data_IF_821354691403
#
_entry.id   IF_821354691403
#
_cell.length_a   1.000
_cell.length_b   1.000
_cell.length_c   1.000
_cell.angle_alpha   90.00
_cell.angle_beta   90.00
_cell.angle_gamma   90.00
#
_symmetry.space_group_name_H-M   'P 1'
#
loop_
_entity.id
_entity.type
_entity.pdbx_description
1 polymer ?
#
# COMPACT_ATOMS: atom_id res chain seq x y z
N UNK A 1 -2.60 -12.82 -26.93
CA UNK A 1 -1.85 -13.48 -26.06
C UNK A 1 -2.07 -14.51 -26.71
N UNK A 2 -3.20 -14.98 -27.02
CA UNK A 2 -3.69 -16.36 -27.76
C UNK A 2 -2.80 -16.78 -28.82
N UNK A 3 -2.24 -15.84 -29.71
CA UNK A 3 -1.05 -15.79 -30.60
C UNK A 3 0.22 -16.23 -30.64
N UNK A 4 0.42 -15.84 -29.27
CA UNK A 4 1.75 -16.18 -28.40
C UNK A 4 1.99 -17.87 -28.12
N UNK A 5 0.80 -18.37 -27.72
CA UNK A 5 0.14 -19.74 -27.02
C UNK A 5 -0.04 -20.47 -28.44
N UNK A 6 -0.41 -19.82 -28.97
CA UNK A 6 -0.28 -20.95 -31.09
C UNK A 6 1.04 -20.85 -31.25
N UNK A 7 2.31 -20.03 -31.11
CA UNK A 7 3.52 -19.57 -31.61
C UNK A 7 4.23 -20.97 -30.75
N UNK A 8 3.89 -20.79 -29.55
CA UNK A 8 4.52 -21.66 -28.42
C UNK A 8 4.14 -23.43 -28.64
N UNK A 9 2.35 -23.67 -29.13
CA UNK A 9 2.52 -24.70 -29.54
C UNK A 9 2.87 -25.19 -31.12
N UNK A 10 3.49 -24.52 -31.85
CA UNK A 10 3.97 -24.80 -33.38
C UNK A 10 5.57 -24.80 -33.69
N UNK A 11 6.04 -24.28 -32.12
CA UNK A 11 7.26 -24.43 -31.67
C UNK A 11 7.65 -25.86 -31.13
N UNK A 12 6.49 -26.08 -30.08
CA UNK A 12 6.88 -27.69 -29.62
C UNK A 12 6.41 -28.42 -30.36
N UNK A 13 5.53 -28.41 -31.33
CA UNK A 13 5.05 -29.63 -32.33
C UNK A 13 6.32 -29.92 -33.41
N UNK A 14 7.00 -28.47 -33.60
CA UNK A 14 8.53 -28.71 -34.49
C UNK A 14 9.60 -29.61 -33.39
N UNK A 15 9.70 -29.26 -32.23
CA UNK A 15 10.77 -29.96 -31.46
C UNK A 15 10.65 -31.08 -31.18
N UNK A 16 8.98 -31.35 -31.09
CA UNK A 16 8.96 -33.07 -30.68
C UNK A 16 8.31 -33.56 -31.97
N UNK A 17 8.92 -33.24 -33.24
CA UNK A 17 8.98 -33.45 -34.42
C UNK A 17 10.55 -34.03 -34.84
N UNK A 18 11.74 -33.16 -34.18
CA UNK A 18 12.28 -33.85 -34.09
C UNK A 18 13.35 -35.33 -33.26
N UNK A 19 12.34 -35.54 -32.61
CA UNK A 19 12.46 -36.51 -31.52
C UNK A 19 11.75 -37.89 -32.10
N UNK A 20 10.47 -37.97 -32.41
CA UNK A 20 9.67 -38.24 -32.89
C UNK A 20 9.59 -39.18 -34.09
N UNK A 21 10.80 -39.23 -34.86
CA UNK A 21 11.14 -40.05 -36.27
C UNK A 21 10.89 -41.29 -35.73
N UNK A 22 10.84 -42.23 -34.83
CA UNK A 22 10.82 -43.57 -35.06
C UNK A 22 9.20 -44.37 -34.22
N UNK A 23 8.30 -43.28 -33.83
CA UNK A 23 6.98 -43.69 -33.49
C UNK A 23 5.72 -42.99 -33.98
N UNK A 24 5.21 -44.04 -35.38
CA UNK A 24 3.72 -43.39 -35.86
C UNK A 24 3.16 -44.68 -34.91
N UNK A 25 1.95 -44.14 -34.41
CA UNK A 25 0.62 -44.87 -34.60
C UNK A 25 -0.48 -44.63 -35.60
N UNK A 26 -1.06 -45.92 -36.26
CA UNK A 26 -1.62 -45.75 -37.43
C UNK A 26 -3.25 -45.45 -37.10
N UNK A 27 -3.85 -44.39 -37.02
CA UNK A 27 -4.99 -44.53 -36.89
C UNK A 27 -5.92 -43.80 -38.04
N UNK A 28 -7.39 -44.84 -38.23
CA UNK A 28 -8.15 -44.37 -38.95
C UNK A 28 -7.54 -44.27 -40.87
N UNK A 29 -6.28 -44.95 -40.85
CA UNK A 29 -5.70 -45.63 -42.22
C UNK A 29 -4.88 -44.05 -42.75
N UNK A 30 -4.32 -43.33 -41.65
CA UNK A 30 -3.45 -41.77 -41.87
C UNK A 30 -2.41 -41.91 -40.70
N UNK A 31 -0.66 -41.76 -41.04
CA UNK A 31 0.08 -42.19 -40.17
C UNK A 31 0.12 -41.05 -39.55
N UNK A 32 -0.92 -40.81 -38.04
CA UNK A 32 -0.79 -39.58 -37.32
C UNK A 32 0.18 -39.48 -36.57
N UNK A 33 1.14 -38.24 -36.90
CA UNK A 33 2.38 -38.68 -35.55
C UNK A 33 2.50 -38.25 -34.20
N UNK A 34 2.72 -38.87 -32.98
CA UNK A 34 2.58 -38.18 -31.94
C UNK A 34 2.54 -36.85 -31.14
N UNK A 35 3.05 -36.42 -31.69
CA UNK A 35 3.72 -34.96 -31.65
C UNK A 35 2.70 -33.53 -32.07
N UNK A 36 1.63 -34.40 -32.81
CA UNK A 36 0.07 -33.80 -32.79
C UNK A 36 -0.57 -33.94 -31.89
N UNK A 37 -0.94 -35.37 -31.31
CA UNK A 37 -1.37 -34.92 -30.27
C UNK A 37 -1.18 -34.35 -29.21
N UNK A 38 0.21 -34.51 -28.49
CA UNK A 38 0.84 -33.57 -27.64
C UNK A 38 0.90 -31.75 -27.62
N UNK A 39 1.13 -31.34 -29.25
CA UNK A 39 0.68 -29.92 -29.26
C UNK A 39 -0.99 -29.66 -29.00
N UNK A 40 -1.89 -30.39 -29.56
CA UNK A 40 -3.11 -30.45 -28.91
C UNK A 40 -3.71 -30.17 -27.57
N UNK A 41 -2.87 -31.42 -27.15
CA UNK A 41 -3.04 -31.42 -25.41
C UNK A 41 -2.78 -29.93 -25.07
N UNK A 42 -1.52 -29.16 -25.38
CA UNK A 42 -0.38 -28.66 -25.08
C UNK A 42 -1.18 -27.02 -24.83
N UNK A 43 -2.22 -27.23 -26.31
CA UNK A 43 -2.94 -25.66 -26.51
C UNK A 43 -3.96 -25.69 -25.77
N UNK A 44 -4.77 -26.57 -25.74
CA UNK A 44 -6.09 -26.63 -24.56
C UNK A 44 -5.78 -26.08 -23.24
N UNK A 45 -4.88 -26.97 -22.68
CA UNK A 45 -4.25 -26.82 -21.11
C UNK A 45 -3.54 -24.96 -20.99
N UNK A 46 -2.84 -24.55 -21.82
CA UNK A 46 -2.56 -23.27 -22.40
C UNK A 46 -3.52 -22.32 -22.38
N UNK A 47 -4.56 -22.37 -23.29
CA UNK A 47 -5.99 -21.92 -23.97
C UNK A 47 -6.21 -21.33 -22.34
N UNK A 48 -6.88 -22.74 -21.36
CA UNK A 48 -7.62 -22.97 -20.71
C UNK A 48 -7.18 -22.07 -19.18
N UNK A 49 -5.60 -22.11 -19.31
CA UNK A 49 -4.91 -21.27 -18.11
C UNK A 49 -5.26 -19.84 -18.07
N UNK A 50 -4.59 -19.59 -19.55
CA UNK A 50 -4.64 -17.80 -20.16
C UNK A 50 -6.43 -17.42 -19.74
N UNK A 51 -7.11 -18.16 -20.19
CA UNK A 51 -8.77 -17.90 -19.87
C UNK A 51 -9.23 -17.92 -18.29
N UNK A 52 -8.66 -18.81 -17.50
CA UNK A 52 -8.91 -18.69 -16.32
C UNK A 52 -8.26 -17.70 -15.59
N UNK A 53 -6.91 -17.10 -15.89
CA UNK A 53 -6.26 -16.22 -15.26
C UNK A 53 -6.86 -14.76 -15.71
N UNK A 54 -7.32 -14.21 -17.38
CA UNK A 54 -7.76 -12.94 -17.55
C UNK A 54 -8.81 -12.94 -17.18
N UNK A 55 -10.19 -13.83 -16.65
CA UNK A 55 -11.25 -13.97 -16.37
C UNK A 55 -11.32 -13.68 -14.54
N UNK A 56 -10.21 -13.89 -14.14
CA UNK A 56 -10.37 -14.30 -12.55
C UNK A 56 -9.67 -12.63 -12.47
N UNK A 57 -8.69 -12.37 -13.20
CA UNK A 57 -8.34 -10.69 -12.79
C UNK A 57 -9.02 -9.74 -13.13
N UNK A 58 -9.66 -10.23 -14.32
CA UNK A 58 -11.39 -9.20 -14.61
C UNK A 58 -12.01 -8.84 -13.39
N UNK A 59 -12.77 -10.29 -13.09
CA UNK A 59 -13.55 -10.63 -11.90
C UNK A 59 -12.96 -9.93 -10.96
N UNK A 60 -11.94 -10.29 -10.56
CA UNK A 60 -11.09 -9.94 -9.11
C UNK A 60 -10.77 -8.24 -9.25
N UNK A 61 -10.40 -7.59 -10.46
CA UNK A 61 -10.57 -5.69 -10.44
C UNK A 61 -11.55 -4.88 -10.03
N UNK A 62 -13.08 -5.92 -10.65
CA UNK A 62 -14.25 -5.29 -10.34
C UNK A 62 -14.47 -5.14 -9.16
N UNK A 63 -14.31 -6.27 -8.52
CA UNK A 63 -14.57 -6.49 -6.85
C UNK A 63 -14.12 -5.54 -6.20
N UNK A 64 -12.56 -5.06 -6.49
CA UNK A 64 -11.65 -4.18 -5.59
C UNK A 64 -12.40 -2.61 -5.82
N UNK A 65 -12.89 -2.05 -7.13
CA UNK A 65 -13.17 -0.83 -7.69
C UNK A 65 -14.57 -0.98 -6.87
N UNK A 66 -15.36 -1.59 -7.10
CA UNK A 66 -16.70 -1.54 -5.77
C UNK A 66 -16.27 -0.77 -3.97
N UNK A 67 -15.56 -1.32 -3.47
CA UNK A 67 -15.11 -1.04 -2.06
C UNK A 67 -14.01 0.29 -2.02
N UNK A 68 -13.99 0.40 -3.07
CA UNK A 68 -12.83 1.76 -3.26
C UNK A 68 -13.83 2.98 -3.06
N UNK A 69 -15.14 3.02 -3.72
CA UNK A 69 -16.09 4.00 -3.73
C UNK A 69 -16.61 4.04 -2.42
N UNK A 70 -16.97 3.40 -1.68
CA UNK A 70 -17.51 3.61 -0.30
C UNK A 70 -16.42 4.39 0.88
N UNK A 71 -15.05 4.10 0.02
CA UNK A 71 -13.73 5.16 1.22
C UNK A 71 -13.46 5.89 0.55
N UNK A 72 -13.93 6.42 -1.22
CA UNK A 72 -13.80 7.88 -1.19
C UNK A 72 -14.56 8.86 -0.55
N UNK A 73 -16.23 8.03 -0.69
CA UNK A 73 -17.00 8.80 -0.18
C UNK A 73 -17.04 9.34 1.57
N UNK A 74 -16.25 8.47 2.21
CA UNK A 74 -16.03 8.47 3.49
C UNK A 74 -14.78 9.68 3.65
N UNK A 75 -14.26 9.54 3.11
CA UNK A 75 -13.12 10.88 3.07
C UNK A 75 -13.34 12.41 2.62
N UNK A 76 -14.44 12.10 1.83
CA UNK A 76 -15.15 13.49 1.70
C UNK A 76 -15.71 14.04 2.51
N UNK A 77 -16.90 12.79 3.31
CA UNK A 77 -17.69 13.49 4.05
C UNK A 77 -16.32 13.88 5.15
N UNK A 78 -15.89 13.26 5.48
CA UNK A 78 -14.66 13.95 6.60
C UNK A 78 -13.84 14.80 6.24
N UNK A 79 -13.26 15.24 4.87
CA UNK A 79 -12.84 16.03 4.68
C UNK A 79 -13.54 17.98 4.68
N UNK A 80 -14.91 17.34 4.19
CA UNK A 80 -16.14 18.19 4.58
C UNK A 80 -16.32 18.81 6.30
N UNK A 81 -16.11 17.63 6.69
CA UNK A 81 -16.62 17.85 7.99
C UNK A 81 -15.11 18.32 9.08
N UNK A 82 -14.15 18.48 8.33
CA UNK A 82 -12.92 18.61 8.92
C UNK A 82 -12.26 20.39 8.45
N UNK A 83 -12.95 20.62 7.16
CA UNK A 83 -13.08 21.92 6.76
C UNK A 83 -14.09 22.77 7.65
N UNK A 84 -15.04 22.61 8.15
CA UNK A 84 -15.85 23.21 8.90
C UNK A 84 -14.97 23.69 10.34
N UNK A 85 -13.97 22.73 10.48
CA UNK A 85 -13.13 23.39 12.04
C UNK A 85 -12.17 24.60 11.05
N UNK A 86 -11.99 25.43 11.69
CA UNK A 86 -11.61 26.75 11.13
C UNK A 86 -9.92 26.61 11.83
N UNK A 87 -9.12 25.82 10.92
CA UNK A 87 -7.60 25.91 11.49
C UNK A 87 -7.11 26.99 11.75
N UNK A 88 -6.87 27.30 13.33
CA UNK A 88 -6.11 28.39 13.69
C UNK A 88 -5.23 28.83 12.63
N UNK A 89 -4.99 30.30 12.36
CA UNK A 89 -3.98 30.82 11.55
C UNK A 89 -2.80 31.02 12.09
N UNK A 90 -1.70 30.69 11.44
CA UNK A 90 -0.29 30.73 12.39
C UNK A 90 -0.39 31.75 13.02
N UNK A 91 -0.82 33.23 13.05
CA UNK A 91 -0.89 34.17 13.65
C UNK A 91 -1.51 34.12 15.14
N UNK A 92 -2.45 33.41 15.55
CA UNK A 92 -3.05 32.49 16.13
C UNK A 92 -2.30 31.99 17.56
N UNK A 93 -1.94 30.81 16.49
CA UNK A 93 -0.71 29.76 17.27
C UNK A 93 0.29 30.49 17.53
N UNK A 94 0.53 31.79 17.22
CA UNK A 94 1.84 33.01 17.64
C UNK A 94 1.57 33.19 19.45
N UNK A 95 0.17 33.62 19.10
CA UNK A 95 -0.59 34.48 20.18
C UNK A 95 -0.64 33.59 21.27
N UNK A 96 -0.68 32.63 21.11
CA UNK A 96 -1.28 31.49 21.80
C UNK A 96 -0.16 30.93 22.76
N UNK A 97 1.12 30.48 22.06
CA UNK A 97 2.23 30.06 22.54
C UNK A 97 3.12 31.67 23.28
N UNK A 98 2.84 32.61 22.87
CA UNK A 98 3.34 33.69 23.17
C UNK A 98 2.63 34.26 25.21
N UNK A 99 1.64 33.99 24.65
CA UNK A 99 0.71 34.16 26.50
C UNK A 99 1.52 32.97 27.10
N UNK A 100 1.56 31.55 26.81
CA UNK A 100 2.62 30.94 27.83
C UNK A 100 3.72 30.70 27.98
N UNK A 101 4.43 31.60 27.37
CA UNK A 101 5.74 32.06 27.45
C UNK A 101 5.99 32.97 28.47
N UNK A 102 5.14 34.09 28.35
CA UNK A 102 5.24 34.83 29.29
C UNK A 102 4.51 34.58 31.05
N UNK A 103 3.67 33.57 30.82
CA UNK A 103 3.35 32.88 32.22
C UNK A 103 4.55 32.57 33.02
N UNK A 104 5.12 31.49 31.77
CA UNK A 104 6.23 30.74 32.42
C UNK A 104 7.78 31.74 32.91
N UNK A 105 7.82 32.72 32.26
CA UNK A 105 8.54 33.96 32.64
C UNK A 105 8.40 34.47 33.82
N UNK A 106 7.02 34.60 33.99
CA UNK A 106 6.15 35.43 35.27
C UNK A 106 6.61 34.81 36.54
N UNK A 107 6.45 33.58 36.31
CA UNK A 107 6.35 32.41 37.31
C UNK A 107 7.60 32.26 37.74
N UNK A 108 8.52 31.90 36.57
CA UNK A 108 10.41 32.26 37.07
C UNK A 108 10.94 33.30 38.29
N UNK A 109 10.48 34.40 37.75
CA UNK A 109 10.18 35.78 38.25
C UNK A 109 9.85 35.35 39.61
N UNK A 110 8.70 34.93 39.63
CA UNK A 110 8.29 35.01 41.20
C UNK A 110 8.89 34.29 42.07
N UNK A 111 9.25 32.89 41.36
CA UNK A 111 10.29 31.82 42.06
C UNK A 111 11.33 32.29 42.91
N UNK A 112 12.08 32.75 41.61
CA UNK A 112 13.51 33.69 41.96
C UNK A 112 13.12 34.86 43.68
N UNK A 113 12.31 35.58 43.29
CA UNK A 113 11.56 36.38 44.36
C UNK A 113 11.82 35.98 45.99
N UNK A 114 10.81 34.72 45.80
CA UNK A 114 10.37 33.40 46.96
C UNK A 114 11.70 33.32 47.25
N UNK A 115 12.29 32.78 46.49
CA UNK A 115 13.69 31.62 46.64
C UNK A 115 14.84 32.81 47.66
N UNK A 116 14.68 34.54 47.24
CA UNK A 116 15.40 35.02 47.74
C UNK A 116 15.36 35.26 48.83
N UNK A 117 13.65 35.75 49.13
CA UNK A 117 13.23 36.08 50.45
C UNK A 117 13.52 35.09 51.61
N UNK A 118 13.10 33.97 51.27
CA UNK A 118 13.63 32.88 51.85
C UNK A 118 15.06 32.75 52.39
N UNK A 119 16.00 33.17 51.20
CA UNK A 119 17.17 32.99 51.66
C UNK A 119 17.82 34.24 52.44
N UNK A 120 17.03 35.28 52.75
CA UNK A 120 17.25 36.71 53.11
C UNK A 120 16.43 36.17 54.59
N UNK A 121 15.75 35.94 54.85
CA UNK A 121 14.99 35.38 56.52
C UNK A 121 15.91 34.03 56.85
N UNK A 122 15.70 33.03 56.10
CA UNK A 122 16.64 32.11 56.56
C UNK A 122 18.14 33.15 57.26
N UNK A 123 18.97 33.64 56.85
CA UNK A 123 20.30 34.75 56.99
C UNK A 123 19.85 35.52 58.27
N UNK A 124 18.87 36.22 58.17
CA UNK A 124 17.93 37.01 59.33
C UNK A 124 18.00 36.39 60.63
N UNK A 125 17.64 35.44 60.58
CA UNK A 125 17.08 34.14 61.63
C UNK A 125 18.61 33.34 61.84
N UNK A 126 19.90 34.10 61.64
CA UNK A 126 20.95 33.31 61.83
C UNK A 126 21.41 31.89 61.57
N UNK A 127 20.27 31.43 61.06
CA UNK A 127 20.58 30.00 60.42
C UNK A 127 21.47 29.13 59.57
N UNK A 128 21.92 30.46 59.07
CA UNK A 128 23.20 30.16 57.53
C UNK A 128 24.04 31.03 58.12
N UNK A 129 25.30 30.61 58.41
CA UNK A 129 26.64 31.33 58.28
C UNK A 129 26.56 32.38 56.94
N UNK A 130 26.44 33.70 57.44
CA UNK A 130 26.50 34.18 55.95
C UNK A 130 28.11 33.71 54.71
#
# INVERSE_FOLDING_TARGET
MLLLALLSCVQLYNMSRSEAAGQAFTLLGMPVPYAAIWSGAAFVVLGLAIFLFTFGLQTGVQWLDGKTHGLIDLLIDTEAELAKVSWPNSDELTVSTTAVLISIVVLGVFLLGVDSLAVFVMRLLKVLPG
#
